data_IF_618730307346
#
_entry.id   IF_618730307346
#
_cell.length_a   1.000
_cell.length_b   1.000
_cell.length_c   1.000
_cell.angle_alpha   90.00
_cell.angle_beta   90.00
_cell.angle_gamma   90.00
#
_symmetry.space_group_name_H-M   'P 1'
#
loop_
_entity.id
_entity.type
_entity.pdbx_description
1 polymer ?
#
# COMPACT_ATOMS: atom_id res chain seq x y z
N UNK A 1 4.44 -13.71 4.49
CA UNK A 1 4.09 -12.25 4.64
C UNK A 1 4.27 -11.32 5.70
N UNK A 2 4.74 -10.14 5.36
CA UNK A 2 5.90 -9.98 6.26
C UNK A 2 4.63 -8.21 6.48
N UNK A 3 4.33 -8.43 7.75
CA UNK A 3 3.25 -6.62 8.23
C UNK A 3 4.28 -6.24 9.03
N UNK A 4 4.23 -4.69 8.96
CA UNK A 4 5.19 -3.95 10.21
C UNK A 4 4.06 -3.00 10.48
N UNK A 5 3.43 -2.81 11.21
CA UNK A 5 3.07 -1.10 12.11
C UNK A 5 3.53 -0.76 13.21
N UNK A 6 3.37 0.69 12.97
CA UNK A 6 3.73 1.63 14.15
C UNK A 6 2.66 2.54 14.46
N UNK A 7 2.93 3.37 15.23
CA UNK A 7 1.44 4.88 15.34
C UNK A 7 1.33 5.33 14.43
N UNK A 8 2.29 5.44 13.30
CA UNK A 8 2.31 6.55 12.24
C UNK A 8 2.07 5.82 10.73
N UNK A 9 1.97 4.68 10.59
CA UNK A 9 2.05 3.94 9.05
C UNK A 9 1.76 2.36 9.91
N UNK A 10 1.24 1.70 8.44
CA UNK A 10 1.16 -0.08 8.36
C UNK A 10 1.91 -0.70 7.10
N UNK A 11 2.77 -0.95 6.69
CA UNK A 11 3.50 -1.35 5.87
C UNK A 11 2.94 -2.75 5.80
N UNK A 12 2.95 -3.53 4.48
CA UNK A 12 2.58 -4.80 4.01
C UNK A 12 3.09 -5.30 2.75
N UNK A 13 3.34 -6.71 2.45
CA UNK A 13 3.56 -7.24 1.34
C UNK A 13 2.29 -7.68 0.41
N UNK A 14 1.94 -7.47 -0.66
CA UNK A 14 0.87 -8.08 -1.59
C UNK A 14 1.39 -8.39 -2.63
N UNK A 15 1.37 -9.87 -3.09
CA UNK A 15 2.22 -10.09 -4.01
C UNK A 15 3.22 -9.76 -4.44
N UNK A 16 4.01 -8.98 -5.60
CA UNK A 16 4.98 -8.21 -5.32
C UNK A 16 4.62 -6.66 -4.92
N UNK A 17 3.86 -5.88 -4.48
CA UNK A 17 3.29 -5.08 -4.29
C UNK A 17 3.62 -4.58 -2.74
N UNK A 18 4.55 -3.80 -2.16
CA UNK A 18 4.66 -3.20 -1.52
C UNK A 18 3.79 -1.86 -0.86
N UNK A 19 2.88 -2.00 0.40
CA UNK A 19 1.92 -0.70 0.96
C UNK A 19 2.66 -0.35 1.59
N UNK A 20 2.52 1.27 2.01
CA UNK A 20 2.71 1.57 3.25
C UNK A 20 1.97 2.97 3.14
N UNK A 21 0.41 2.77 4.43
CA UNK A 21 -0.22 3.17 4.24
C UNK A 21 0.13 4.21 6.04
N UNK A 22 -0.65 5.47 5.65
CA UNK A 22 -0.40 6.57 6.77
C UNK A 22 -1.83 6.52 7.37
N UNK A 23 -1.16 6.77 8.41
CA UNK A 23 -3.06 7.35 9.35
C UNK A 23 -3.70 8.53 8.98
N UNK A 24 -3.82 8.69 8.27
CA UNK A 24 -4.88 10.11 7.28
C UNK A 24 -5.09 9.58 6.26
N UNK A 25 -4.84 8.38 5.66
CA UNK A 25 -5.59 7.68 4.64
C UNK A 25 -4.30 7.83 3.29
N UNK A 26 -3.24 8.81 3.35
CA UNK A 26 -2.56 8.49 2.22
C UNK A 26 -1.68 7.27 2.10
N UNK A 27 -1.29 6.82 1.01
CA UNK A 27 -0.91 5.28 0.90
C UNK A 27 0.34 5.33 -0.45
N UNK A 28 1.60 4.89 0.26
CA UNK A 28 2.64 4.35 -1.14
C UNK A 28 2.39 2.95 -1.46
N UNK A 29 2.31 2.97 -2.52
CA UNK A 29 2.52 1.59 -3.41
C UNK A 29 3.87 1.05 -4.16
N UNK A 30 4.60 0.47 -4.24
CA UNK A 30 5.81 0.38 -4.64
C UNK A 30 5.57 -1.13 -5.21
N UNK A 31 6.42 -1.44 -6.38
CA UNK A 31 6.48 -2.40 -7.48
C UNK A 31 5.73 -2.12 -8.58
N UNK A 32 5.44 -0.82 -9.11
CA UNK A 32 4.65 -0.49 -10.17
C UNK A 32 5.06 1.22 -10.56
N UNK A 33 5.29 1.51 -11.59
CA UNK A 33 5.24 2.64 -12.06
C UNK A 33 3.81 3.25 -12.92
N UNK A 34 3.00 2.04 -13.22
CA UNK A 34 1.59 2.31 -14.07
C UNK A 34 0.57 3.22 -12.56
N UNK A 35 0.23 4.35 -13.16
CA UNK A 35 -0.80 5.17 -11.95
C UNK A 35 -2.16 4.40 -12.65
N UNK A 36 -2.24 3.49 -13.65
CA UNK A 36 -3.82 2.94 -13.27
C UNK A 36 -3.56 1.83 -12.62
N UNK A 37 -2.79 1.01 -12.76
CA UNK A 37 -2.13 -0.32 -11.38
C UNK A 37 -2.29 0.04 -10.06
N UNK A 38 -1.75 1.25 -9.71
CA UNK A 38 -1.45 1.89 -8.70
C UNK A 38 -3.30 2.40 -7.76
N UNK A 39 -4.05 3.20 -8.99
CA UNK A 39 -4.65 3.42 -8.16
C UNK A 39 -6.10 2.13 -8.12
N UNK A 40 -5.80 0.85 -8.90
CA UNK A 40 -7.02 -0.06 -8.76
C UNK A 40 -6.40 -1.09 -7.74
N UNK A 41 -5.10 -0.92 -7.38
CA UNK A 41 -4.57 -2.07 -6.17
C UNK A 41 -4.78 -0.78 -4.82
N UNK A 42 -4.97 0.26 -4.90
CA UNK A 42 -5.39 0.81 -3.47
C UNK A 42 -6.79 1.18 -3.33
N UNK A 43 -7.91 0.99 -4.36
CA UNK A 43 -9.21 0.47 -4.46
C UNK A 43 -9.34 -0.66 -4.35
N UNK A 44 -8.66 -1.41 -4.34
CA UNK A 44 -9.02 -3.07 -4.03
C UNK A 44 -8.55 -3.51 -2.58
N UNK A 45 -7.78 -2.69 -2.11
CA UNK A 45 -7.30 -3.08 -0.53
C UNK A 45 -7.67 -2.51 0.09
N UNK A 46 -7.68 -1.05 0.02
CA UNK A 46 -8.02 -0.10 0.85
C UNK A 46 -9.38 0.59 0.63
N UNK A 47 -9.86 1.28 -0.67
CA UNK A 47 -10.88 1.62 -0.70
C UNK A 47 -11.85 0.82 -1.16
#
# INVERSE_FOLDING_TARGET
MSVKKTPYLLSFLVDEYRFVLFTDGRAFIHGTNDMKMVKRLYAKYIG
#
